data_IF_960924549759
#
_entry.id   IF_960924549759
#
_cell.length_a   1.000
_cell.length_b   1.000
_cell.length_c   1.000
_cell.angle_alpha   90.00
_cell.angle_beta   90.00
_cell.angle_gamma   90.00
#
_symmetry.space_group_name_H-M   'P 1'
#
loop_
_entity.id
_entity.type
_entity.pdbx_description
1 polymer ?
#
# COMPACT_ATOMS: atom_id res chain seq x y z
N UNK A 1 -19.06 28.50 0.62
CA UNK A 1 -19.01 27.50 -0.56
C UNK A 1 -17.72 26.86 -0.90
N UNK A 2 -16.42 27.23 -0.32
CA UNK A 2 -15.24 26.66 -0.58
C UNK A 2 -15.00 25.33 -0.11
N UNK A 3 -15.15 24.93 1.48
CA UNK A 3 -15.21 24.11 2.24
C UNK A 3 -16.03 22.86 1.83
N UNK A 4 -17.17 23.13 1.06
CA UNK A 4 -17.91 21.68 0.56
C UNK A 4 -17.20 21.75 -0.77
N UNK A 5 -16.37 22.09 -1.44
CA UNK A 5 -15.77 21.66 -2.58
C UNK A 5 -14.71 20.45 -1.93
N UNK A 6 -13.92 21.49 -1.13
CA UNK A 6 -12.33 20.88 -0.56
C UNK A 6 -12.63 19.48 -0.03
N UNK A 7 -14.15 19.15 0.76
CA UNK A 7 -14.40 17.95 1.19
C UNK A 7 -15.08 17.00 0.38
N UNK A 8 -15.99 17.28 -0.94
CA UNK A 8 -15.98 16.97 -1.94
C UNK A 8 -14.94 16.26 -3.01
N UNK A 9 -13.94 17.02 -3.00
CA UNK A 9 -12.94 16.47 -3.64
C UNK A 9 -11.94 15.62 -2.98
N UNK A 10 -11.62 15.42 -1.58
CA UNK A 10 -10.76 14.89 -0.76
C UNK A 10 -11.58 13.43 -0.56
N UNK A 11 -13.19 13.16 -0.38
CA UNK A 11 -13.90 12.20 -0.46
C UNK A 11 -13.81 11.72 -1.79
N UNK A 12 -13.97 11.85 -3.05
CA UNK A 12 -13.79 11.65 -4.46
C UNK A 12 -12.17 11.24 -4.38
N UNK A 13 -11.24 11.93 -4.41
CA UNK A 13 -9.93 11.49 -4.27
C UNK A 13 -9.65 10.33 -3.32
N UNK A 14 -10.41 9.96 -2.39
CA UNK A 14 -10.22 8.76 -1.81
C UNK A 14 -11.01 7.48 -1.88
N UNK A 15 -12.31 7.80 -2.54
CA UNK A 15 -12.92 6.97 -3.51
C UNK A 15 -12.30 6.53 -4.53
N UNK A 16 -11.92 6.92 -5.22
CA UNK A 16 -10.98 6.91 -6.56
C UNK A 16 -9.91 6.08 -6.16
N UNK A 17 -8.89 6.70 -5.25
CA UNK A 17 -7.67 6.16 -4.89
C UNK A 17 -7.62 4.45 -4.07
N UNK A 18 -8.83 4.48 -4.08
CA UNK A 18 -9.08 3.22 -2.80
C UNK A 18 -9.68 2.16 -3.92
N UNK A 19 -10.53 2.71 -4.83
CA UNK A 19 -11.17 1.78 -5.77
C UNK A 19 -10.09 1.43 -6.62
N UNK A 20 -9.12 2.79 -7.46
CA UNK A 20 -7.65 2.07 -7.96
C UNK A 20 -6.89 1.08 -6.93
N UNK A 21 -6.83 1.75 -5.62
CA UNK A 21 -6.11 0.88 -4.90
C UNK A 21 -6.57 -0.89 -4.55
N UNK A 22 -7.47 -0.78 -4.79
CA UNK A 22 -8.23 -2.81 -4.33
C UNK A 22 -8.16 -2.72 -6.05
N UNK A 23 -8.32 -2.54 -6.91
CA UNK A 23 -8.26 -3.00 -8.63
C UNK A 23 -6.74 -3.01 -9.32
N UNK A 24 -6.04 -2.15 -8.83
CA UNK A 24 -4.41 -2.55 -9.08
C UNK A 24 -3.55 -2.95 -7.79
N UNK A 25 -4.04 -3.57 -6.74
CA UNK A 25 -3.61 -4.80 -5.52
C UNK A 25 -3.64 -5.69 -6.24
N UNK A 26 -2.64 -6.40 -7.35
CA UNK A 26 -2.88 -7.74 -7.26
C UNK A 26 -2.32 -8.36 -6.55
N UNK A 27 -3.35 -9.60 -6.33
CA UNK A 27 -3.41 -10.67 -5.33
C UNK A 27 -1.95 -11.02 -6.14
N UNK A 28 -0.80 -11.35 -4.97
CA UNK A 28 0.57 -11.57 -5.39
C UNK A 28 0.54 -12.27 -6.27
N UNK A 29 0.87 -12.31 -7.87
CA UNK A 29 1.01 -13.04 -9.26
C UNK A 29 1.62 -14.95 -8.84
N UNK A 30 2.29 -14.84 -7.85
CA UNK A 30 2.28 -16.65 -6.87
C UNK A 30 1.01 -16.66 -6.72
N UNK A 31 0.41 -16.24 -5.70
CA UNK A 31 -1.09 -16.40 -4.96
C UNK A 31 -1.64 -16.84 -5.93
N UNK A 32 -2.08 -15.88 -6.95
CA UNK A 32 -3.07 -16.05 -8.22
C UNK A 32 -2.86 -17.22 -8.78
N UNK A 33 -1.82 -17.40 -9.38
CA UNK A 33 -1.14 -18.52 -10.22
C UNK A 33 -0.89 -19.89 -9.18
N UNK A 34 -0.70 -19.81 -8.10
CA UNK A 34 -0.69 -20.66 -6.88
C UNK A 34 -2.03 -20.90 -6.42
N UNK A 35 -3.00 -19.89 -6.52
CA UNK A 35 -4.60 -20.40 -6.55
C UNK A 35 -5.28 -20.96 -7.93
N UNK A 36 -4.68 -20.87 -8.71
CA UNK A 36 -5.64 -21.33 -10.57
C UNK A 36 -4.62 -23.01 -10.37
N UNK A 37 -3.06 -22.87 -10.28
CA UNK A 37 -2.32 -23.78 -10.53
C UNK A 37 -2.34 -24.99 -9.18
N UNK A 38 -2.82 -24.65 -8.35
CA UNK A 38 -3.16 -25.52 -7.04
C UNK A 38 -4.60 -26.19 -6.84
N UNK A 39 -5.80 -25.15 -7.48
CA UNK A 39 -6.84 -25.25 -7.88
C UNK A 39 -6.89 -26.71 -9.09
N UNK A 40 -5.81 -26.17 -10.00
CA UNK A 40 -5.65 -27.01 -11.06
C UNK A 40 -4.40 -28.43 -11.35
N UNK A 41 -3.76 -28.54 -10.44
CA UNK A 41 -1.91 -29.36 -10.07
C UNK A 41 -1.63 -30.08 -8.94
N UNK A 42 -2.69 -29.27 -8.08
CA UNK A 42 -2.88 -30.03 -6.47
C UNK A 42 -4.37 -31.18 -6.44
N UNK A 43 -4.91 -30.85 -7.29
CA UNK A 43 -6.04 -31.38 -7.94
C UNK A 43 -5.79 -32.83 -8.58
N UNK A 44 -4.35 -32.84 -8.33
CA UNK A 44 -3.95 -34.41 -9.21
C UNK A 44 -2.83 -34.63 -7.84
N UNK A 45 -1.33 -34.27 -8.52
CA UNK A 45 -0.21 -35.93 -8.13
C UNK A 45 0.47 -35.04 -7.54
N UNK A 46 1.01 -33.72 -7.25
CA UNK A 46 2.07 -33.14 -6.23
C UNK A 46 1.67 -32.58 -4.83
N UNK A 47 0.54 -32.74 -4.65
CA UNK A 47 -0.15 -32.13 -3.71
C UNK A 47 0.65 -32.99 -2.53
N UNK A 48 0.90 -34.13 -2.51
CA UNK A 48 1.63 -34.91 -1.57
C UNK A 48 2.74 -35.32 -1.25
N UNK A 49 3.95 -35.23 -2.49
CA UNK A 49 5.61 -35.47 -2.51
C UNK A 49 6.58 -33.76 -2.21
N UNK A 50 6.08 -32.84 -2.89
CA UNK A 50 6.63 -31.61 -2.69
C UNK A 50 6.77 -30.36 -1.89
N UNK A 51 5.19 -30.46 -1.32
CA UNK A 51 4.69 -29.95 0.16
C UNK A 51 6.15 -29.89 0.96
N UNK A 52 6.74 -31.31 1.37
CA UNK A 52 7.46 -32.00 2.03
C UNK A 52 8.70 -31.02 2.54
N UNK A 53 9.10 -30.53 1.14
CA UNK A 53 10.45 -30.08 1.07
C UNK A 53 10.50 -28.71 0.99
N UNK A 54 9.24 -27.84 0.12
CA UNK A 54 9.03 -26.21 0.52
C UNK A 54 8.35 -26.04 2.21
N UNK A 55 7.87 -26.37 2.69
CA UNK A 55 7.30 -26.17 3.87
C UNK A 55 8.75 -25.90 4.94
N UNK A 56 9.69 -26.98 4.65
CA UNK A 56 11.13 -26.61 5.26
C UNK A 56 11.52 -25.23 5.09
N UNK A 57 11.65 -24.76 3.48
CA UNK A 57 12.48 -23.85 2.47
C UNK A 57 11.25 -22.32 2.90
N UNK A 58 10.01 -22.86 3.24
CA UNK A 58 9.32 -21.97 3.33
C UNK A 58 9.59 -21.43 4.42
N UNK A 59 9.44 -21.96 5.86
CA UNK A 59 10.19 -21.77 7.18
C UNK A 59 11.11 -20.45 7.33
N UNK A 60 12.36 -20.55 6.22
CA UNK A 60 12.91 -19.56 6.87
C UNK A 60 12.82 -18.69 5.65
N UNK A 61 12.33 -18.61 4.61
CA UNK A 61 11.77 -16.97 3.54
C UNK A 61 10.46 -16.91 3.99
N UNK A 62 10.12 -17.34 5.15
CA UNK A 62 8.96 -16.48 6.01
C UNK A 62 9.30 -15.58 6.50
N UNK A 63 10.46 -15.97 7.44
CA UNK A 63 11.46 -14.51 8.49
C UNK A 63 11.89 -13.90 7.64
N UNK A 64 12.37 -13.71 6.43
CA UNK A 64 12.84 -12.73 5.88
C UNK A 64 11.84 -11.55 5.02
N UNK A 65 10.31 -12.59 4.98
CA UNK A 65 9.20 -11.50 4.09
C UNK A 65 8.87 -10.91 5.30
N UNK A 66 8.66 -11.53 6.29
CA UNK A 66 8.39 -10.62 7.46
C UNK A 66 9.43 -9.61 8.06
N UNK A 67 10.65 -9.40 7.89
CA UNK A 67 11.59 -8.51 8.39
C UNK A 67 11.37 -7.85 7.29
N UNK A 68 11.49 -7.58 5.76
CA UNK A 68 11.54 -7.03 4.83
C UNK A 68 10.24 -6.22 4.87
N UNK A 69 9.09 -7.25 5.51
CA UNK A 69 7.61 -6.04 5.07
C UNK A 69 7.84 -5.12 6.50
N UNK A 70 8.62 -5.36 7.69
CA UNK A 70 8.68 -4.86 8.74
C UNK A 70 9.59 -3.20 8.22
N UNK A 71 10.63 -3.54 7.77
CA UNK A 71 11.45 -2.43 7.18
C UNK A 71 10.92 -1.57 6.19
N UNK A 72 10.05 -1.89 5.05
CA UNK A 72 8.61 -1.14 3.98
C UNK A 72 7.48 -0.93 5.02
N UNK A 73 7.58 -1.36 5.95
CA UNK A 73 6.50 -0.25 7.04
C UNK A 73 7.30 0.96 7.51
N UNK A 74 8.13 0.29 8.59
CA UNK A 74 9.20 1.57 9.13
C UNK A 74 9.59 2.87 8.33
N UNK A 75 10.15 1.78 6.84
CA UNK A 75 10.44 3.17 5.93
C UNK A 75 9.11 4.36 4.99
N UNK A 76 8.30 3.53 5.20
CA UNK A 76 6.90 4.05 4.95
C UNK A 76 6.47 4.78 5.53
N UNK A 77 6.44 4.70 7.19
CA UNK A 77 6.32 5.86 7.91
C UNK A 77 7.08 6.89 8.34
N UNK A 78 8.35 6.21 8.12
CA UNK A 78 9.18 7.52 7.74
C UNK A 78 8.52 8.56 6.34
N UNK A 79 8.64 8.27 5.40
CA UNK A 79 7.99 9.14 4.21
C UNK A 79 6.81 9.84 4.52
N UNK A 80 5.82 9.15 5.00
CA UNK A 80 4.90 9.02 5.75
C UNK A 80 4.48 10.84 6.58
N UNK A 81 5.73 10.18 7.47
CA UNK A 81 5.93 11.79 8.48
C UNK A 81 6.64 12.42 8.02
N UNK A 82 7.61 12.66 7.24
CA UNK A 82 8.09 13.73 7.05
C UNK A 82 7.70 14.64 5.51
N UNK A 83 6.52 13.51 4.79
CA UNK A 83 5.73 14.39 3.84
C UNK A 83 4.58 15.24 4.67
N UNK A 84 4.44 14.60 5.77
CA UNK A 84 3.04 15.04 6.55
C UNK A 84 3.56 16.78 7.23
N UNK A 85 5.10 16.38 7.16
CA UNK A 85 5.83 17.30 8.18
C UNK A 85 6.42 18.52 6.89
N UNK A 86 6.46 18.44 5.91
CA UNK A 86 6.62 18.89 4.57
C UNK A 86 5.14 19.77 4.07
N UNK A 87 4.24 18.65 3.87
CA UNK A 87 2.58 19.45 4.03
C UNK A 87 2.57 20.37 4.74
N UNK A 88 2.63 20.29 6.23
CA UNK A 88 2.50 21.31 7.25
C UNK A 88 3.67 22.73 7.02
N UNK A 89 4.31 22.43 6.27
CA UNK A 89 5.59 23.73 6.96
C UNK A 89 4.79 24.59 5.37
N UNK A 90 4.78 23.75 4.44
CA UNK A 90 3.85 24.69 2.70
C UNK A 90 2.38 25.05 3.39
N UNK A 91 2.02 24.28 3.88
CA UNK A 91 0.56 25.41 4.41
C UNK A 91 0.72 26.08 5.10
N UNK A 92 1.53 26.69 6.09
CA UNK A 92 1.89 27.51 6.99
C UNK A 92 2.67 28.72 5.81
N UNK A 93 3.51 28.16 5.07
CA UNK A 93 3.99 29.31 3.59
C UNK A 93 3.07 29.82 3.25
N UNK A 94 2.51 28.72 2.50
CA UNK A 94 1.05 29.45 1.85
C UNK A 94 0.03 30.44 2.79
N UNK A 95 -0.11 30.05 3.81
CA UNK A 95 -1.17 30.83 4.56
C UNK A 95 -0.33 31.92 5.21
N UNK A 96 0.71 31.96 4.80
CA UNK A 96 1.45 33.07 5.49
C UNK A 96 2.02 34.18 4.20
N UNK A 97 2.20 33.75 2.99
CA UNK A 97 2.15 34.25 1.48
C UNK A 97 0.40 35.00 1.12
N UNK A 98 -0.40 33.84 1.64
CA UNK A 98 -1.61 34.13 0.82
C UNK A 98 -2.12 35.10 1.84
N UNK A 99 -2.20 35.35 3.52
CA UNK A 99 -2.14 36.40 4.00
C UNK A 99 -1.97 37.85 3.74
N UNK A 100 -0.57 37.89 3.30
CA UNK A 100 0.37 39.20 2.88
C UNK A 100 0.00 39.35 1.49
N UNK A 101 -0.60 39.02 0.65
CA UNK A 101 -1.17 39.00 -0.67
C UNK A 101 -2.48 39.28 -0.84
N UNK A 102 -3.72 39.21 0.29
CA UNK A 102 -4.58 39.78 1.12
C UNK A 102 -4.73 41.04 1.14
N UNK A 103 -3.44 41.62 1.75
CA UNK A 103 -3.47 42.80 2.73
C UNK A 103 -2.45 44.13 1.82
N UNK A 104 -2.23 44.01 0.90
CA UNK A 104 -1.79 44.49 0.26
C UNK A 104 -2.94 44.66 -0.99
#
# INVERSE_FOLDING_TARGET
MKTSKAVIGVLSGVAVGAALGVLFAPDKGSETRNKIAKKSKDIKDKAVSGLKDVADSVSNTYHSVVSKGEELVNKGEKIVNEGKEEIKQEARDMKGTVREQMNK
#
